data_IF_398373872953
#
_entry.id   IF_398373872953
#
_cell.length_a   1.000
_cell.length_b   1.000
_cell.length_c   1.000
_cell.angle_alpha   90.00
_cell.angle_beta   90.00
_cell.angle_gamma   90.00
#
_symmetry.space_group_name_H-M   'P 1'
#
loop_
_entity.id
_entity.type
_entity.pdbx_description
1 polymer ?
#
# COMPACT_ATOMS: atom_id res chain seq x y z
N UNK A 1 -2.48 27.08 25.85
CA UNK A 1 -1.93 26.04 25.06
C UNK A 1 -2.08 26.09 23.76
N UNK A 2 -0.47 26.64 23.45
CA UNK A 2 -0.53 26.39 21.76
C UNK A 2 -1.31 25.19 21.28
N UNK A 3 -2.29 25.17 20.48
CA UNK A 3 -3.02 24.17 19.89
C UNK A 3 -2.16 23.82 18.56
N UNK A 4 -1.61 22.90 18.21
CA UNK A 4 -1.17 22.63 16.71
C UNK A 4 -2.11 21.95 15.92
N UNK A 5 -2.77 23.18 15.10
CA UNK A 5 -3.94 23.23 14.05
C UNK A 5 -2.96 22.30 13.15
N UNK A 6 -3.94 21.53 12.28
CA UNK A 6 -4.32 20.76 10.69
C UNK A 6 -2.79 21.67 10.11
N UNK A 7 -3.08 22.96 10.30
CA UNK A 7 -2.22 23.39 8.89
C UNK A 7 -0.42 23.70 9.41
N UNK A 8 -0.02 23.77 11.00
CA UNK A 8 1.31 23.55 11.29
C UNK A 8 1.48 22.08 11.39
N UNK A 9 0.59 21.35 11.33
CA UNK A 9 0.85 19.73 10.49
C UNK A 9 1.36 19.90 9.16
N UNK A 10 0.39 20.52 8.74
CA UNK A 10 1.02 20.39 6.62
C UNK A 10 2.30 21.30 6.82
N UNK A 11 2.65 22.13 7.38
CA UNK A 11 3.72 23.10 7.59
C UNK A 11 4.85 22.27 7.50
N UNK A 12 4.69 21.62 8.52
CA UNK A 12 6.08 20.48 9.22
C UNK A 12 6.42 19.28 8.78
N UNK A 13 4.97 18.65 7.91
CA UNK A 13 5.38 17.85 6.76
C UNK A 13 5.74 18.07 5.07
N UNK A 14 5.45 19.49 4.80
CA UNK A 14 6.24 19.99 4.10
C UNK A 14 7.32 20.63 3.77
N UNK A 15 8.24 21.15 5.26
CA UNK A 15 9.50 20.82 5.87
C UNK A 15 10.00 19.47 5.73
N UNK A 16 9.60 18.33 6.23
CA UNK A 16 10.26 17.13 5.71
C UNK A 16 10.41 16.87 4.61
N UNK A 17 9.26 16.65 4.08
CA UNK A 17 9.17 16.28 2.43
C UNK A 17 10.23 17.28 1.87
N UNK A 18 10.61 18.60 2.26
CA UNK A 18 12.43 18.69 1.41
C UNK A 18 13.34 18.35 1.79
N UNK A 19 13.39 17.69 3.03
CA UNK A 19 14.28 17.07 3.83
C UNK A 19 14.86 15.72 3.36
N UNK A 20 13.29 15.02 3.30
CA UNK A 20 13.77 13.99 2.73
C UNK A 20 13.53 13.21 1.87
N UNK A 21 12.70 14.09 1.18
CA UNK A 21 11.78 13.71 -0.28
C UNK A 21 9.99 13.54 -0.31
N UNK A 22 9.64 13.75 -1.41
CA UNK A 22 7.99 13.42 -1.64
C UNK A 22 8.22 12.15 -1.16
N UNK A 23 8.77 11.07 -2.07
CA UNK A 23 9.07 9.99 -2.33
C UNK A 23 9.43 8.99 -1.00
N UNK A 24 9.95 9.48 -0.03
CA UNK A 24 10.59 8.82 0.87
C UNK A 24 9.70 8.52 1.94
N UNK A 25 9.01 9.28 2.65
CA UNK A 25 7.60 9.50 3.27
C UNK A 25 6.77 8.79 3.37
N UNK A 26 6.19 8.24 1.96
CA UNK A 26 5.08 7.23 1.70
C UNK A 26 5.93 5.74 1.46
N UNK A 27 6.65 5.85 1.39
CA UNK A 27 7.45 4.36 0.91
C UNK A 27 7.86 3.82 2.49
N UNK A 28 7.85 4.55 3.44
CA UNK A 28 8.34 4.31 4.83
C UNK A 28 7.39 4.42 5.40
N UNK A 29 6.48 4.96 5.18
CA UNK A 29 4.62 4.70 5.83
C UNK A 29 4.04 3.38 4.99
N UNK A 30 4.46 3.34 3.70
CA UNK A 30 4.36 1.57 3.22
C UNK A 30 4.51 0.39 3.98
N UNK A 31 5.99 0.70 4.44
CA UNK A 31 7.00 -0.68 4.81
C UNK A 31 6.40 -0.57 6.60
N UNK A 32 5.97 0.47 7.21
CA UNK A 32 5.50 0.50 8.45
C UNK A 32 4.34 0.05 8.37
N UNK A 33 3.30 0.70 8.02
CA UNK A 33 1.71 0.41 7.94
C UNK A 33 1.68 -1.14 7.40
N UNK A 34 2.39 -1.85 6.95
CA UNK A 34 2.54 -3.60 6.62
C UNK A 34 2.53 -4.34 8.01
N UNK A 35 3.93 -3.63 8.60
CA UNK A 35 4.55 -4.20 9.97
C UNK A 35 3.34 -3.99 10.99
N UNK A 36 2.77 -2.44 11.39
CA UNK A 36 1.41 -2.65 11.88
C UNK A 36 0.59 -3.30 12.03
N UNK A 37 -0.14 -3.57 10.32
CA UNK A 37 -1.45 -4.26 9.96
C UNK A 37 -0.86 -5.62 10.90
N UNK A 38 -0.12 -5.93 10.42
CA UNK A 38 0.80 -7.68 11.03
C UNK A 38 0.80 -8.15 12.24
N UNK A 39 1.50 -6.85 13.02
CA UNK A 39 1.68 -6.35 14.56
C UNK A 39 0.24 -6.61 15.28
N UNK A 40 -0.78 -5.86 14.59
CA UNK A 40 -2.07 -5.58 15.49
C UNK A 40 -2.69 -6.98 14.70
N UNK A 41 -2.88 -7.52 13.95
CA UNK A 41 -3.57 -8.67 13.73
C UNK A 41 -2.84 -10.06 14.59
N UNK A 42 -2.03 -10.00 14.86
CA UNK A 42 -1.25 -10.80 15.65
C UNK A 42 -1.83 -10.63 17.46
N UNK A 43 -1.67 -9.20 17.64
CA UNK A 43 -2.21 -9.05 18.79
C UNK A 43 -3.57 -8.89 19.06
N UNK A 44 -4.66 -8.86 18.04
CA UNK A 44 -5.73 -8.70 18.05
C UNK A 44 -6.47 -10.10 17.93
N UNK A 45 -5.93 -10.86 18.02
CA UNK A 45 -6.29 -12.38 17.74
C UNK A 45 -6.87 -12.78 16.74
N UNK A 46 -7.19 -11.84 15.71
CA UNK A 46 -8.43 -12.16 14.38
C UNK A 46 -7.28 -13.12 13.86
N UNK A 47 -7.51 -14.48 14.09
CA UNK A 47 -7.14 -15.50 13.27
C UNK A 47 -7.91 -15.61 11.81
N UNK A 48 -7.14 -15.82 10.67
CA UNK A 48 -7.33 -15.03 9.44
C UNK A 48 -8.71 -16.19 8.65
N UNK A 49 -9.36 -16.65 9.79
CA UNK A 49 -10.63 -17.66 9.25
C UNK A 49 -12.00 -17.14 8.19
N UNK A 50 -11.92 -16.06 8.12
CA UNK A 50 -12.95 -15.47 7.36
C UNK A 50 -12.75 -14.57 6.54
N UNK A 51 -12.66 -15.49 4.85
CA UNK A 51 -12.77 -14.80 3.39
C UNK A 51 -11.38 -15.16 2.67
N UNK A 52 -11.27 -15.72 1.99
CA UNK A 52 -10.15 -15.67 0.72
C UNK A 52 -10.02 -14.14 0.20
N UNK A 53 -9.03 -13.41 0.94
CA UNK A 53 -8.88 -11.58 0.25
C UNK A 53 -8.65 -12.41 -1.72
N UNK A 54 -9.84 -12.23 -2.20
CA UNK A 54 -9.64 -11.91 -3.49
C UNK A 54 -8.82 -10.59 -3.76
N UNK A 55 -7.81 -10.64 -3.74
CA UNK A 55 -6.93 -9.54 -5.20
C UNK A 55 -7.49 -8.93 -5.77
N UNK A 56 -7.37 -8.18 -5.54
CA UNK A 56 -7.92 -6.61 -6.83
C UNK A 56 -6.74 -7.15 -7.77
N UNK A 57 -7.55 -8.00 -8.51
CA UNK A 57 -6.41 -7.86 -9.92
C UNK A 57 -5.76 -6.88 -10.61
N UNK A 58 -4.76 -6.45 -10.18
CA UNK A 58 -3.93 -5.45 -10.81
C UNK A 58 -3.12 -6.26 -11.93
N UNK A 59 -4.09 -6.93 -12.92
CA UNK A 59 -3.55 -7.24 -14.71
C UNK A 59 -4.30 -6.28 -15.51
N UNK A 60 -4.02 -5.03 -15.41
CA UNK A 60 -3.86 -4.06 -16.62
C UNK A 60 -2.49 -3.77 -16.65
N UNK A 61 -2.23 -4.66 -17.53
CA UNK A 61 -0.97 -4.93 -18.65
C UNK A 61 -1.10 -5.88 -19.82
N UNK A 62 -2.30 -6.18 -20.43
CA UNK A 62 -1.38 -6.16 -22.31
C UNK A 62 -0.31 -6.61 -22.44
N UNK A 63 -0.71 -7.73 -23.35
CA UNK A 63 -0.01 -8.16 -24.20
C UNK A 63 -0.82 -9.65 -24.62
N UNK A 64 -1.65 -9.52 -25.80
CA UNK A 64 -1.54 -10.42 -26.82
C UNK A 64 -2.14 -11.82 -26.49
N UNK A 65 -3.62 -12.76 -26.06
CA UNK A 65 -3.83 -14.19 -26.53
C UNK A 65 -4.89 -13.40 -27.86
N UNK A 66 -4.29 -14.22 -29.02
CA UNK A 66 -5.16 -15.13 -29.51
C UNK A 66 -4.60 -15.38 -30.45
N UNK A 67 -4.87 -16.88 -30.73
CA UNK A 67 -4.14 -17.47 -31.96
C UNK A 67 -3.73 -18.88 -31.37
N UNK A 68 -4.23 -19.90 -31.03
CA UNK A 68 -4.86 -21.28 -31.56
C UNK A 68 -3.43 -22.14 -31.69
N UNK A 69 -2.57 -22.10 -31.85
CA UNK A 69 -1.83 -23.54 -31.92
C UNK A 69 -2.58 -25.07 -32.43
N UNK A 70 -3.36 -24.63 -33.59
CA UNK A 70 -4.43 -25.66 -34.27
C UNK A 70 -3.40 -26.80 -34.91
N UNK A 71 -2.28 -27.52 -34.85
CA UNK A 71 -1.59 -28.50 -35.42
C UNK A 71 -2.49 -28.95 -36.12
N UNK A 72 -2.30 -28.54 -37.73
CA UNK A 72 -2.94 -29.95 -39.06
C UNK A 72 -2.04 -31.24 -38.91
N UNK A 73 -2.11 -32.01 -38.78
CA UNK A 73 -1.73 -33.34 -39.42
C UNK A 73 -0.83 -33.55 -40.73
#
# INVERSE_FOLDING_TARGET
MPNVGPWEIILLLLLALLLFGAKRLPEIGRSMGRGMREFKDSVSGKDVDDEPAELPRQTTSDTTVPARERDPV
#
